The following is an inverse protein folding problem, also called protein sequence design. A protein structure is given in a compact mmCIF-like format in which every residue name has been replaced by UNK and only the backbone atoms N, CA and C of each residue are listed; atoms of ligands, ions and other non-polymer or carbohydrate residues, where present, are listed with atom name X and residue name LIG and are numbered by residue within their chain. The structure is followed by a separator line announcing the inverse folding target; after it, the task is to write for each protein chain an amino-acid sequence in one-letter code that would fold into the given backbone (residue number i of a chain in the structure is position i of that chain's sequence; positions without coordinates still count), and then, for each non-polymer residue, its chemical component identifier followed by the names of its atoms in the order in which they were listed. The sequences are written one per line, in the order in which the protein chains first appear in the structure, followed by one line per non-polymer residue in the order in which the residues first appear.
data_IF_876397987345
#
_entry.id   IF_876397987345
#
_cell.length_a   1.000
_cell.length_b   1.000
_cell.length_c   1.000
_cell.angle_alpha   90.00
_cell.angle_beta   90.00
_cell.angle_gamma   90.00
#
_symmetry.space_group_name_H-M   'P 1'
#
loop_
_entity.id
_entity.type
_entity.pdbx_description
1 polymer ?
#
# COMPACT_ATOMS: atom_id res chain seq x y z
N UNK A 1 -56.08 27.44 -29.38
CA UNK A 1 -54.60 27.14 -29.74
C UNK A 1 -54.24 25.81 -30.36
N UNK A 2 -53.47 25.78 -31.42
CA UNK A 2 -53.56 24.67 -32.17
C UNK A 2 -52.46 23.64 -31.71
N UNK A 3 -52.69 22.05 -31.80
CA UNK A 3 -51.96 21.41 -32.03
C UNK A 3 -50.43 20.95 -32.14
N UNK A 4 -49.70 20.03 -31.55
CA UNK A 4 -49.56 19.42 -32.24
C UNK A 4 -49.23 17.45 -31.39
N UNK A 5 -49.46 16.74 -32.51
CA UNK A 5 -49.56 15.28 -32.49
C UNK A 5 -47.97 14.80 -32.63
N UNK A 6 -47.53 13.85 -32.34
CA UNK A 6 -46.78 13.09 -33.15
C UNK A 6 -46.03 11.51 -32.54
N UNK A 7 -46.46 10.54 -31.87
CA UNK A 7 -46.20 9.02 -32.09
C UNK A 7 -45.69 8.91 -33.25
N UNK A 8 -44.36 8.14 -33.93
CA UNK A 8 -44.38 7.29 -34.76
C UNK A 8 -43.33 6.06 -34.27
N UNK A 9 -43.78 4.79 -33.55
CA UNK A 9 -43.44 3.64 -34.45
C UNK A 9 -42.49 3.03 -34.99
N UNK A 10 -42.11 1.78 -34.61
CA UNK A 10 -41.54 1.31 -35.46
C UNK A 10 -40.12 0.23 -35.34
N UNK A 11 -40.26 -0.86 -35.00
CA UNK A 11 -39.32 -1.84 -34.73
C UNK A 11 -38.08 -1.93 -36.01
N UNK A 12 -36.60 -1.64 -35.57
CA UNK A 12 -36.07 -2.64 -36.38
C UNK A 12 -35.08 -3.44 -35.33
N UNK A 13 -35.20 -4.78 -35.71
CA UNK A 13 -34.41 -6.23 -35.42
C UNK A 13 -32.39 -5.09 -36.08
N UNK A 14 -32.41 -5.51 -35.31
CA UNK A 14 -30.69 -5.58 -36.13
C UNK A 14 -29.31 -6.68 -34.96
N UNK A 15 -29.51 -7.61 -35.69
CA UNK A 15 -28.62 -8.80 -35.04
C UNK A 15 -27.27 -8.50 -36.24
N UNK A 16 -26.29 -8.33 -35.25
CA UNK A 16 -24.94 -8.59 -35.94
C UNK A 16 -24.07 -8.11 -35.07
N UNK A 17 -23.37 -9.49 -34.41
CA UNK A 17 -21.92 -10.15 -34.70
C UNK A 17 -21.08 -8.77 -34.75
N UNK A 18 -19.94 -9.12 -34.52
CA UNK A 18 -19.24 -9.87 -34.00
C UNK A 18 -17.68 -9.42 -33.20
N UNK A 19 -16.64 -10.24 -32.97
CA UNK A 19 -16.32 -10.04 -31.26
C UNK A 19 -14.41 -8.88 -31.33
N UNK A 20 -13.99 -9.10 -30.08
CA UNK A 20 -12.23 -8.84 -30.43
C UNK A 20 -12.12 -7.65 -29.93
N UNK A 21 -11.99 -7.04 -28.63
CA UNK A 21 -10.81 -7.07 -27.81
C UNK A 21 -10.16 -7.39 -26.84
N UNK A 22 -9.68 -8.66 -27.13
CA UNK A 22 -8.81 -9.14 -26.14
C UNK A 22 -7.82 -8.05 -26.18
N UNK A 23 -8.02 -7.46 -24.64
CA UNK A 23 -7.25 -6.87 -24.23
C UNK A 23 -5.92 -8.11 -23.40
N UNK A 24 -5.43 -8.88 -24.04
CA UNK A 24 -4.13 -9.90 -23.92
C UNK A 24 -3.19 -8.62 -23.22
N UNK A 25 -3.40 -8.25 -21.99
CA UNK A 25 -2.35 -8.52 -21.09
C UNK A 25 -1.72 -10.23 -20.74
N UNK A 26 -1.37 -9.81 -21.73
CA UNK A 26 0.18 -11.20 -21.08
C UNK A 26 0.99 -10.39 -20.37
N UNK A 27 0.98 -10.06 -18.84
CA UNK A 27 1.72 -9.16 -18.16
C UNK A 27 2.72 -10.54 -18.44
N UNK A 28 3.77 -10.37 -19.09
CA UNK A 28 4.68 -11.59 -19.10
C UNK A 28 5.40 -11.13 -17.42
N UNK A 29 5.52 -11.50 -16.26
CA UNK A 29 6.03 -11.84 -15.09
C UNK A 29 7.41 -12.07 -15.43
N UNK A 30 8.06 -11.14 -16.17
CA UNK A 30 9.56 -11.44 -16.36
C UNK A 30 9.81 -11.24 -14.65
N UNK A 31 10.67 -12.59 -13.86
CA UNK A 31 10.75 -12.32 -12.71
C UNK A 31 12.12 -11.68 -13.01
N UNK A 32 12.23 -10.72 -13.52
CA UNK A 32 13.92 -10.01 -13.30
C UNK A 32 14.02 -9.83 -11.91
N UNK A 33 14.79 -10.69 -10.97
CA UNK A 33 15.16 -10.85 -10.06
C UNK A 33 15.80 -9.54 -9.68
N UNK A 34 15.08 -8.20 -8.59
CA UNK A 34 15.64 -7.21 -8.79
C UNK A 34 16.75 -7.31 -7.72
N UNK A 35 18.00 -7.16 -8.15
CA UNK A 35 19.30 -6.73 -7.38
C UNK A 35 18.95 -6.59 -5.46
N UNK A 36 19.54 -7.72 -4.73
CA UNK A 36 19.35 -7.32 -3.45
C UNK A 36 19.55 -5.55 -3.29
N UNK A 37 20.64 -5.02 -3.46
CA UNK A 37 20.61 -3.77 -2.93
C UNK A 37 19.58 -3.14 -3.52
N UNK A 38 18.60 -2.99 -4.49
CA UNK A 38 17.56 -2.62 -4.67
C UNK A 38 16.68 -2.67 -3.98
N UNK A 39 16.10 -3.83 -3.12
CA UNK A 39 15.39 -4.51 -2.58
C UNK A 39 15.93 -3.61 -1.14
N UNK A 40 17.17 -3.61 -0.84
CA UNK A 40 17.80 -3.39 0.49
C UNK A 40 17.39 -1.44 0.97
N UNK A 41 17.55 -1.04 -0.49
CA UNK A 41 17.25 0.26 -0.58
C UNK A 41 15.64 0.79 -0.57
N UNK A 42 14.85 0.10 -1.15
CA UNK A 42 13.77 0.43 -1.00
C UNK A 42 12.74 -0.15 0.95
N UNK A 43 13.69 -1.12 1.16
CA UNK A 43 13.41 -1.16 2.78
C UNK A 43 14.20 -0.22 3.43
N UNK A 44 15.26 0.39 3.12
CA UNK A 44 15.93 2.04 4.00
C UNK A 44 14.60 3.11 3.64
N UNK A 45 13.99 3.10 2.30
CA UNK A 45 13.34 4.04 2.38
C UNK A 45 12.05 4.02 3.13
N UNK A 46 11.52 2.83 3.22
CA UNK A 46 10.52 2.45 4.10
C UNK A 46 10.62 2.75 5.59
N UNK A 47 11.48 2.05 6.17
CA UNK A 47 12.47 2.68 7.63
C UNK A 47 12.09 3.93 7.63
N UNK A 48 12.71 5.08 6.64
CA UNK A 48 12.53 6.16 6.76
C UNK A 48 11.42 6.90 7.45
N UNK A 49 10.43 6.42 5.88
CA UNK A 49 9.15 6.77 6.58
C UNK A 49 8.75 6.71 7.71
N UNK A 50 8.71 5.03 8.01
CA UNK A 50 7.84 4.65 9.33
C UNK A 50 8.73 5.43 10.32
N UNK A 51 9.85 5.86 10.97
CA UNK A 51 10.30 7.03 11.39
C UNK A 51 10.24 8.28 11.53
N UNK A 52 10.05 8.67 10.67
CA UNK A 52 9.38 10.14 10.50
C UNK A 52 7.82 10.13 11.19
N UNK A 53 7.28 9.23 10.99
CA UNK A 53 5.69 8.52 11.52
C UNK A 53 5.98 8.98 12.75
N UNK A 54 6.63 8.06 13.42
CA UNK A 54 6.99 7.73 14.85
C UNK A 54 7.70 9.21 15.41
N UNK A 55 8.11 9.74 15.00
CA UNK A 55 9.11 11.34 15.16
C UNK A 55 7.92 12.47 15.78
N UNK A 56 6.75 12.15 14.30
CA UNK A 56 5.83 13.06 15.11
C UNK A 56 4.60 12.69 15.76
N UNK A 57 4.39 11.15 16.24
CA UNK A 57 3.81 10.84 17.41
C UNK A 57 4.02 11.68 18.44
N UNK A 58 5.97 11.02 18.32
CA UNK A 58 6.74 11.37 19.71
C UNK A 58 6.07 12.77 19.64
N UNK A 59 6.09 13.64 18.85
CA UNK A 59 5.94 15.46 19.10
C UNK A 59 4.21 15.41 19.75
N UNK A 60 3.62 14.57 18.79
CA UNK A 60 2.42 14.81 18.95
C UNK A 60 1.49 14.63 20.60
N UNK A 61 2.53 13.55 21.35
CA UNK A 61 2.65 13.05 22.37
C UNK A 61 3.36 14.49 23.47
N UNK A 62 4.40 14.37 23.15
CA UNK A 62 4.66 15.59 24.05
C UNK A 62 4.32 17.18 24.21
N UNK A 63 3.78 17.56 22.99
CA UNK A 63 2.14 19.02 22.81
C UNK A 63 1.10 18.40 24.01
N UNK A 64 0.76 17.01 23.87
CA UNK A 64 -0.54 16.70 24.50
C UNK A 64 -0.01 16.91 26.44
N UNK A 65 1.46 16.43 26.11
CA UNK A 65 2.10 15.82 27.39
C UNK A 65 2.00 17.62 28.18
N UNK A 66 2.36 18.37 27.20
CA UNK A 66 2.70 19.94 27.91
C UNK A 66 1.31 20.41 28.54
N UNK A 67 0.35 20.20 27.35
CA UNK A 67 -1.10 21.17 27.57
C UNK A 67 -1.88 20.58 28.39
N UNK A 68 -1.71 19.60 29.33
CA UNK A 68 -2.40 18.77 30.51
C UNK A 68 -3.46 19.15 30.96
N UNK A 69 -3.50 20.42 30.99
CA UNK A 69 -4.47 21.55 32.03
C UNK A 69 -5.26 21.79 31.42
N UNK A 70 -5.89 21.62 30.06
CA UNK A 70 -6.78 21.58 29.16
C UNK A 70 -7.42 20.19 28.36
N UNK A 71 -7.01 19.26 28.51
CA UNK A 71 -7.35 17.76 28.10
C UNK A 71 -8.98 17.18 28.41
N UNK A 72 -10.10 18.01 27.42
CA UNK A 72 -10.81 17.70 28.22
C UNK A 72 -11.11 16.26 27.64
N UNK A 73 -12.47 15.21 27.98
CA UNK A 73 -12.55 13.75 27.81
C UNK A 73 -12.79 14.15 27.00
N UNK A 74 -13.14 15.08 25.60
CA UNK A 74 -13.35 14.56 23.84
C UNK A 74 -12.03 14.32 23.42
N UNK A 75 -10.74 15.39 24.27
CA UNK A 75 -9.70 15.51 23.45
C UNK A 75 -9.23 13.86 24.05
N UNK A 76 -9.27 13.30 24.97
CA UNK A 76 -8.31 12.19 25.40
C UNK A 76 -9.19 11.19 24.73
N UNK A 77 -9.98 10.99 24.14
CA UNK A 77 -10.74 9.86 23.24
C UNK A 77 -10.19 10.03 21.81
N UNK A 78 -9.72 11.16 21.25
CA UNK A 78 -9.23 11.60 20.06
C UNK A 78 -7.56 11.21 20.28
N UNK A 79 -6.56 11.16 21.52
CA UNK A 79 -5.30 10.91 21.22
C UNK A 79 -5.45 9.44 21.87
N UNK A 80 -6.79 9.17 22.59
CA UNK A 80 -6.53 7.18 21.84
C UNK A 80 -6.74 6.22 20.91
N UNK A 81 -7.66 7.00 20.00
CA UNK A 81 -8.07 6.56 18.47
C UNK A 81 -6.40 7.02 17.78
N UNK A 82 -6.22 8.16 18.15
CA UNK A 82 -4.75 8.37 17.41
C UNK A 82 -3.61 7.54 17.70
N UNK A 83 -3.28 6.93 19.06
CA UNK A 83 -2.63 6.09 19.36
C UNK A 83 -3.00 4.37 19.38
N UNK A 84 -4.46 3.95 19.24
CA UNK A 84 -4.48 3.13 18.56
C UNK A 84 -4.30 3.32 17.18
N UNK A 85 -4.78 3.53 16.17
CA UNK A 85 -4.45 3.53 15.11
C UNK A 85 -2.71 3.33 14.74
N UNK A 86 -2.06 4.13 15.10
CA UNK A 86 -0.59 4.36 14.91
C UNK A 86 -0.01 3.25 15.78
N UNK A 87 -0.13 2.79 16.86
CA UNK A 87 -0.05 1.60 17.21
C UNK A 87 -0.02 0.18 16.47
N UNK A 88 -1.07 0.34 15.57
CA UNK A 88 -1.18 -0.87 14.66
C UNK A 88 -0.29 -0.67 13.67
N UNK A 89 -0.38 0.81 12.86
CA UNK A 89 0.68 1.30 11.67
C UNK A 89 1.61 0.94 12.37
N UNK A 90 2.51 0.86 13.39
CA UNK A 90 4.01 0.50 13.52
C UNK A 90 4.14 -0.77 13.85
N UNK A 91 3.25 -1.45 14.25
CA UNK A 91 3.11 -3.00 14.52
C UNK A 91 3.44 -3.67 12.65
N UNK A 92 2.25 -3.24 11.94
CA UNK A 92 2.59 -3.52 10.76
C UNK A 92 3.61 -3.47 9.95
N UNK A 93 3.99 -1.94 9.90
CA UNK A 93 5.38 -1.80 9.26
C UNK A 93 6.81 -3.00 9.71
N UNK A 94 6.68 -2.93 11.53
CA UNK A 94 7.69 -3.82 12.09
C UNK A 94 7.79 -5.37 11.63
N UNK A 95 6.26 -6.20 11.42
CA UNK A 95 6.57 -7.44 10.91
C UNK A 95 6.99 -7.19 9.56
N UNK A 96 6.22 -6.50 8.46
CA UNK A 96 6.79 -6.40 7.25
C UNK A 96 8.46 -6.01 7.32
N UNK A 97 8.57 -5.30 7.68
CA UNK A 97 10.37 -5.17 7.58
C UNK A 97 11.03 -6.39 8.11
N UNK A 98 10.37 -7.53 9.07
CA UNK A 98 11.40 -8.35 9.46
C UNK A 98 11.02 -9.41 8.52
N UNK A 99 9.68 -9.54 7.82
CA UNK A 99 9.55 -10.57 6.56
C UNK A 99 10.81 -10.53 5.58
N UNK A 100 10.83 -9.23 5.58
CA UNK A 100 11.33 -8.82 3.87
C UNK A 100 12.80 -8.85 4.03
N UNK A 101 13.43 -8.72 6.17
CA UNK A 101 14.65 -8.68 6.22
C UNK A 101 14.93 -10.39 6.39
N UNK A 102 14.36 -10.97 6.85
CA UNK A 102 14.25 -12.69 6.64
C UNK A 102 14.38 -13.24 4.96
N UNK A 103 13.65 -12.79 3.98
CA UNK A 103 13.58 -13.02 2.96
C UNK A 103 14.75 -12.75 2.18
N UNK A 104 15.58 -11.29 2.41
CA UNK A 104 16.55 -10.69 2.01
C UNK A 104 17.91 -11.87 2.37
N UNK A 105 18.08 -11.92 3.68
CA UNK A 105 18.97 -13.34 4.82
C UNK A 105 18.74 -14.65 3.91
N UNK A 106 17.90 -15.35 3.40
CA UNK A 106 17.29 -16.10 2.75
C UNK A 106 18.28 -16.42 1.29
N UNK A 107 17.91 -15.18 0.29
CA UNK A 107 18.58 -15.46 -0.59
C UNK A 107 20.17 -15.03 -0.93
N UNK A 108 20.58 -13.88 0.59
CA UNK A 108 21.93 -13.94 0.54
C UNK A 108 22.62 -15.48 0.64
N UNK A 109 22.06 -16.52 1.54
CA UNK A 109 22.46 -17.38 2.30
C UNK A 109 22.26 -18.48 1.01
N UNK A 110 21.65 -18.42 -0.07
CA UNK A 110 21.18 -19.36 -1.35
C UNK A 110 22.41 -18.66 -2.74
N UNK A 111 22.78 -17.21 -2.31
CA UNK A 111 23.93 -17.07 -3.21
C UNK A 111 25.46 -17.62 -2.88
N UNK A 112 25.44 -17.67 -1.39
CA UNK A 112 26.69 -17.85 -0.90
C UNK A 112 26.93 -19.44 -1.29
N UNK A 113 26.04 -19.79 -0.82
CA UNK A 113 25.34 -21.72 -1.37
C UNK A 113 26.45 -21.67 -2.67
N UNK A 114 25.40 -21.30 -3.95
CA UNK A 114 25.97 -21.16 -5.78
C UNK A 114 27.23 -21.12 -5.75
N UNK A 115 27.84 -19.97 -4.79
CA UNK A 115 29.03 -19.16 -5.17
C UNK A 115 30.15 -20.44 -4.38
N UNK A 116 29.74 -21.05 -3.49
CA UNK A 116 30.83 -21.93 -2.71
C UNK A 116 30.57 -23.45 -3.68
N UNK A 117 29.63 -23.77 -4.42
CA UNK A 117 29.66 -24.88 -5.40
C UNK A 117 30.24 -24.39 -6.38
N UNK A 118 30.84 -23.10 -6.93
CA UNK A 118 31.46 -22.91 -8.09
C UNK A 118 33.35 -23.09 -8.45
N UNK A 119 33.50 -23.17 -6.76
CA UNK A 119 35.40 -22.95 -6.60
C UNK A 119 35.37 -24.57 -6.04
#
# INVERSE_FOLDING_TARGET
MSEYTDNPADNSDLESSAPEEEENQTAEHSDEQKPIASELLALTDDFAEFSADCAFLCDAFAVIAEEQEDISDYTSYGVRRCSDYTSYGVRRCSDSVKEQVIALDRRIHALQRRVSEQD
#
